data_IF_820457514850
#
_entry.id   IF_820457514850
#
_cell.length_a   1.000
_cell.length_b   1.000
_cell.length_c   1.000
_cell.angle_alpha   90.00
_cell.angle_beta   90.00
_cell.angle_gamma   90.00
#
_symmetry.space_group_name_H-M   'P 1'
#
loop_
_entity.id
_entity.type
_entity.pdbx_description
1 polymer ?
#
# COMPACT_ATOMS: atom_id res chain seq x y z
N UNK A 1 2.38 -15.75 23.69
CA UNK A 1 1.68 -16.49 25.01
C UNK A 1 1.19 -17.70 24.88
N UNK A 2 0.62 -18.41 24.16
CA UNK A 2 0.05 -19.04 23.01
C UNK A 2 -0.76 -19.35 22.06
N UNK A 3 -0.49 -20.27 20.81
CA UNK A 3 -0.86 -20.72 19.48
C UNK A 3 -1.77 -21.84 19.45
N UNK A 4 -3.06 -21.72 18.84
CA UNK A 4 -4.13 -22.46 18.95
C UNK A 4 -4.22 -22.75 17.41
N UNK A 5 -3.99 -24.06 16.99
CA UNK A 5 -4.75 -24.42 15.76
C UNK A 5 -5.98 -25.13 15.93
N UNK A 6 -6.54 -24.43 15.64
CA UNK A 6 -8.29 -24.45 15.27
C UNK A 6 -8.61 -24.75 13.92
N UNK A 7 -8.01 -25.65 13.35
CA UNK A 7 -8.11 -25.87 11.58
C UNK A 7 -9.15 -27.19 11.61
N UNK A 8 -10.08 -26.70 10.66
CA UNK A 8 -11.55 -27.60 10.31
C UNK A 8 -11.77 -27.85 8.86
N UNK A 9 -12.57 -27.76 8.25
CA UNK A 9 -12.64 -27.27 7.12
C UNK A 9 -12.68 -25.68 6.65
N UNK A 10 -11.91 -25.11 7.22
CA UNK A 10 -11.20 -23.58 7.03
C UNK A 10 -10.23 -24.04 7.90
N UNK A 11 -9.00 -22.90 7.68
CA UNK A 11 -7.64 -22.52 8.39
C UNK A 11 -7.88 -21.72 9.33
N UNK A 12 -7.87 -22.17 10.75
CA UNK A 12 -7.86 -20.95 12.25
C UNK A 12 -6.80 -21.77 12.67
N UNK A 13 -6.04 -20.30 13.08
CA UNK A 13 -4.63 -20.44 13.62
C UNK A 13 -4.64 -18.82 14.83
N UNK A 14 -4.99 -19.29 16.13
CA UNK A 14 -5.07 -18.26 17.24
C UNK A 14 -3.90 -17.75 17.51
N UNK A 15 -3.53 -16.48 17.46
CA UNK A 15 -2.25 -16.14 18.27
C UNK A 15 -2.72 -15.51 19.56
N UNK A 16 -2.17 -15.93 20.93
CA UNK A 16 -2.70 -14.93 21.72
C UNK A 16 -1.28 -14.05 22.07
N UNK A 17 -1.23 -13.10 22.13
CA UNK A 17 -0.13 -11.53 22.36
C UNK A 17 -0.28 -11.81 23.34
N UNK A 18 0.74 -11.25 24.14
CA UNK A 18 1.39 -10.60 25.44
C UNK A 18 0.76 -9.17 25.43
N UNK A 19 -0.08 -8.78 26.67
CA UNK A 19 -0.50 -7.44 27.22
C UNK A 19 0.55 -6.36 26.64
N UNK A 20 0.14 -5.39 25.72
CA UNK A 20 0.88 -4.23 25.38
C UNK A 20 1.80 -4.72 23.80
N UNK A 21 1.75 -6.00 23.38
CA UNK A 21 1.94 -6.03 21.82
C UNK A 21 0.92 -5.77 21.07
N UNK A 22 1.59 -4.96 20.37
CA UNK A 22 0.23 -4.36 18.81
C UNK A 22 0.37 -5.97 18.21
N UNK A 23 -0.61 -5.88 17.55
CA UNK A 23 -1.16 -6.94 16.55
C UNK A 23 -0.38 -6.74 15.03
N UNK A 24 -0.47 -5.60 14.96
CA UNK A 24 0.15 -4.64 13.85
C UNK A 24 1.80 -5.56 13.31
N UNK A 25 2.35 -5.35 14.76
CA UNK A 25 3.73 -5.31 14.91
C UNK A 25 4.29 -7.00 14.97
N UNK A 26 2.77 -7.62 15.34
CA UNK A 26 3.26 -8.88 15.03
C UNK A 26 3.20 -9.66 13.83
N UNK A 27 2.15 -9.02 13.45
CA UNK A 27 1.83 -9.45 11.76
C UNK A 27 2.80 -8.83 10.91
N UNK A 28 3.59 -8.37 11.10
CA UNK A 28 4.89 -7.73 10.54
C UNK A 28 6.09 -8.44 10.65
N UNK A 29 6.22 -8.95 11.92
CA UNK A 29 7.39 -9.99 12.24
C UNK A 29 6.76 -11.09 11.47
N UNK A 30 5.67 -11.71 11.32
CA UNK A 30 5.08 -12.96 11.03
C UNK A 30 5.39 -13.17 9.16
N UNK A 31 5.37 -11.90 8.84
CA UNK A 31 6.09 -12.04 7.70
C UNK A 31 7.46 -11.62 7.54
N UNK A 32 8.20 -10.96 8.38
CA UNK A 32 9.58 -10.67 8.46
C UNK A 32 10.83 -11.77 8.41
N UNK A 33 10.02 -12.95 9.80
CA UNK A 33 10.49 -13.61 10.20
C UNK A 33 9.95 -15.39 9.99
N UNK A 34 8.82 -15.75 9.39
CA UNK A 34 8.50 -16.85 8.68
C UNK A 34 7.92 -17.03 7.42
N UNK A 35 7.47 -17.87 7.08
CA UNK A 35 7.05 -18.17 5.51
C UNK A 35 5.52 -17.94 5.85
N UNK A 36 5.47 -17.14 6.32
CA UNK A 36 3.80 -16.45 5.86
C UNK A 36 3.97 -16.00 4.25
N UNK A 37 4.48 -15.34 4.07
CA UNK A 37 4.98 -14.66 2.80
C UNK A 37 5.02 -15.67 1.40
N UNK A 38 4.30 -15.72 0.39
CA UNK A 38 4.34 -16.99 -1.35
C UNK A 38 4.72 -15.85 -2.28
N UNK A 39 5.60 -16.21 -3.16
CA UNK A 39 5.58 -15.62 -4.12
C UNK A 39 4.34 -16.30 -4.89
N UNK A 40 3.34 -15.81 -6.03
CA UNK A 40 3.01 -16.56 -7.00
C UNK A 40 3.22 -15.62 -8.26
N UNK A 41 3.72 -16.58 -8.99
CA UNK A 41 4.11 -16.27 -10.53
C UNK A 41 3.02 -16.94 -11.36
N UNK A 42 1.70 -16.31 -11.63
CA UNK A 42 0.60 -17.02 -12.30
C UNK A 42 1.78 -17.00 -13.77
N UNK A 43 1.39 -18.15 -14.48
CA UNK A 43 1.44 -17.98 -16.25
C UNK A 43 0.38 -18.30 -17.19
N UNK A 44 -0.03 -17.02 -17.02
CA UNK A 44 -1.37 -17.08 -17.81
C UNK A 44 -1.06 -17.80 -19.50
N UNK A 45 -2.11 -18.82 -19.65
CA UNK A 45 -1.95 -19.30 -21.04
C UNK A 45 -3.55 -19.30 -21.93
N UNK A 46 -4.17 -18.65 -22.85
CA UNK A 46 -5.34 -18.93 -23.46
C UNK A 46 -5.04 -19.89 -25.04
N UNK A 47 -5.83 -20.00 -25.40
CA UNK A 47 -5.85 -20.19 -27.04
C UNK A 47 -6.34 -19.45 -27.68
N UNK A 48 -5.97 -18.97 -28.70
CA UNK A 48 -6.12 -18.24 -29.95
C UNK A 48 -6.00 -18.35 -30.89
N UNK A 49 -6.72 -18.73 -32.22
CA UNK A 49 -6.51 -19.08 -33.75
C UNK A 49 -6.01 -20.83 -33.52
N UNK A 50 -6.73 -21.14 -32.54
CA UNK A 50 -5.96 -22.99 -31.99
C UNK A 50 -4.18 -23.10 -31.84
N UNK A 51 -4.14 -21.69 -31.97
CA UNK A 51 -2.47 -21.68 -30.91
C UNK A 51 -2.54 -21.02 -29.77
N UNK A 52 -1.26 -21.98 -28.50
CA UNK A 52 -1.58 -21.32 -27.05
C UNK A 52 -1.05 -20.14 -27.20
N UNK A 53 -1.45 -18.51 -26.72
CA UNK A 53 -1.04 -17.78 -26.12
C UNK A 53 -0.83 -17.30 -25.13
N UNK A 54 0.17 -17.04 -24.81
CA UNK A 54 1.16 -16.45 -23.01
C UNK A 54 1.39 -15.31 -23.20
N UNK A 55 0.33 -14.68 -22.05
CA UNK A 55 -0.26 -13.57 -21.86
C UNK A 55 -0.37 -12.76 -20.31
N UNK A 56 -0.15 -11.95 -19.87
CA UNK A 56 -0.79 -11.40 -18.13
C UNK A 56 -2.16 -11.19 -18.39
N UNK A 57 -3.13 -11.23 -17.05
CA UNK A 57 -3.66 -11.33 -16.89
C UNK A 57 -4.80 -9.96 -17.98
N UNK A 58 -4.35 -8.86 -17.26
CA UNK A 58 -4.54 -7.52 -17.84
C UNK A 58 -5.03 -7.62 -19.47
N UNK A 59 -4.00 -8.54 -19.98
CA UNK A 59 -4.40 -8.52 -21.93
C UNK A 59 -5.49 -9.33 -21.87
N UNK A 60 -5.59 -10.47 -21.00
CA UNK A 60 -6.65 -11.37 -21.39
C UNK A 60 -8.36 -11.04 -20.35
N UNK A 61 -7.88 -10.30 -19.99
CA UNK A 61 -9.15 -9.75 -19.32
C UNK A 61 -9.92 -8.38 -20.82
N UNK A 62 -8.82 -7.69 -21.40
CA UNK A 62 -8.81 -7.06 -22.76
C UNK A 62 -9.59 -7.80 -23.34
N UNK A 63 -8.60 -8.95 -23.85
CA UNK A 63 -8.97 -10.05 -25.46
C UNK A 63 -10.58 -10.55 -25.11
N UNK A 64 -10.62 -11.06 -23.53
CA UNK A 64 -11.95 -11.10 -22.78
C UNK A 64 -13.21 -10.32 -23.51
N UNK A 65 -13.15 -9.18 -23.03
CA UNK A 65 -14.27 -7.85 -22.91
C UNK A 65 -14.57 -7.57 -24.41
N UNK A 66 -13.24 -7.31 -25.29
CA UNK A 66 -13.65 -7.09 -26.75
C UNK A 66 -14.45 -8.35 -27.38
N UNK A 67 -14.16 -9.63 -27.37
CA UNK A 67 -14.86 -10.72 -28.22
C UNK A 67 -15.63 -10.88 -27.21
N UNK A 68 -16.47 -10.18 -26.43
CA UNK A 68 -17.66 -10.14 -25.89
C UNK A 68 -18.45 -9.12 -26.59
N UNK A 69 -17.47 -8.16 -26.46
CA UNK A 69 -18.58 -7.26 -27.49
C UNK A 69 -18.51 -7.26 -29.00
N UNK A 70 -18.09 -7.93 -29.41
CA UNK A 70 -17.79 -8.72 -31.01
C UNK A 70 -19.04 -9.68 -30.70
N UNK A 71 -19.41 -10.66 -29.46
CA UNK A 71 -20.66 -11.46 -29.59
C UNK A 71 -21.70 -10.71 -29.51
N UNK A 72 -21.67 -10.13 -28.99
CA UNK A 72 -22.96 -9.08 -28.31
C UNK A 72 -23.30 -7.99 -29.79
N UNK A 73 -22.31 -7.69 -30.72
CA UNK A 73 -22.94 -7.82 -31.62
C UNK A 73 -23.73 -8.45 -32.74
N UNK A 74 -22.76 -9.61 -32.53
CA UNK A 74 -23.59 -10.44 -33.90
C UNK A 74 -24.63 -11.05 -33.24
N UNK A 75 -24.77 -11.48 -31.60
CA UNK A 75 -26.08 -11.46 -31.14
C UNK A 75 -27.24 -10.78 -31.59
N UNK A 76 -27.12 -8.74 -31.51
CA UNK A 76 -27.89 -8.30 -32.39
C UNK A 76 -28.37 -8.36 -33.69
N UNK A 77 -27.18 -8.36 -34.51
CA UNK A 77 -27.37 -8.44 -35.95
C UNK A 77 -28.13 -9.85 -36.41
N UNK A 78 -27.96 -10.78 -35.76
CA UNK A 78 -29.03 -12.04 -36.38
C UNK A 78 -30.51 -11.74 -35.53
N UNK A 79 -30.61 -11.33 -34.02
CA UNK A 79 -32.02 -10.18 -34.02
C UNK A 79 -32.54 -9.80 -34.80
N UNK A 80 -31.66 -9.09 -35.81
CA UNK A 80 -32.31 -7.79 -36.17
C UNK A 80 -32.92 -8.87 -37.38
N UNK A 81 -31.89 -9.56 -37.68
CA UNK A 81 -32.07 -10.18 -39.01
C UNK A 81 -33.51 -10.67 -38.93
N UNK A 82 -33.45 -11.82 -37.83
CA UNK A 82 -34.43 -12.85 -37.38
C UNK A 82 -36.27 -11.65 -37.18
N UNK A 83 -35.88 -10.43 -36.58
CA UNK A 83 -37.08 -9.33 -37.23
C UNK A 83 -37.59 -8.83 -38.18
N UNK A 84 -36.18 -8.53 -38.91
CA UNK A 84 -36.75 -8.38 -40.50
C UNK A 84 -37.28 -9.63 -41.13
N UNK A 85 -37.35 -10.80 -41.14
CA UNK A 85 -37.87 -11.77 -41.55
C UNK A 85 -39.19 -12.01 -40.58
N UNK A 86 -39.43 -11.74 -40.04
CA UNK A 86 -40.88 -11.72 -38.93
C UNK A 86 -41.57 -10.75 -39.59
N UNK A 87 -40.91 -9.37 -39.83
CA UNK A 87 -41.93 -8.61 -40.21
C UNK A 87 -42.06 -8.57 -42.03
N UNK A 88 -40.85 -8.83 -42.72
CA UNK A 88 -41.55 -9.40 -44.07
C UNK A 88 -42.31 -10.36 -44.34
N UNK A 89 -42.28 -11.33 -43.64
CA UNK A 89 -43.20 -12.27 -43.83
C UNK A 89 -44.61 -12.02 -42.97
N UNK A 90 -45.10 -11.31 -41.67
CA UNK A 90 -46.05 -10.59 -41.48
C UNK A 90 -46.64 -9.70 -42.61
N UNK A 91 -46.02 -9.33 -43.35
CA UNK A 91 -46.29 -7.91 -44.45
C UNK A 91 -46.96 -8.69 -45.51
N UNK A 92 -46.57 -9.66 -45.94
CA UNK A 92 -46.73 -10.54 -46.70
C UNK A 92 -48.21 -11.01 -46.94
N UNK A 93 -48.07 -11.85 -45.79
CA UNK A 93 -49.11 -12.23 -45.05
C UNK A 93 -50.45 -11.56 -45.08
N UNK A 94 -50.22 -10.19 -44.93
CA UNK A 94 -51.31 -9.05 -44.59
C UNK A 94 -51.75 -9.15 -46.05
N UNK A 95 -50.57 -8.70 -46.62
CA UNK A 95 -50.81 -8.39 -48.25
C UNK A 95 -51.58 -9.86 -49.17
N UNK A 96 -51.37 -10.88 -48.32
CA UNK A 96 -52.01 -12.05 -49.59
C UNK A 96 -53.36 -11.81 -48.63
N UNK A 97 -53.72 -11.94 -47.67
CA UNK A 97 -55.17 -11.85 -47.44
C UNK A 97 -56.03 -10.69 -47.87
N UNK A 98 -55.07 -9.37 -47.66
CA UNK A 98 -56.25 -8.52 -47.89
C UNK A 98 -56.19 -8.03 -49.63
N UNK A 99 -55.50 -8.77 -49.88
CA UNK A 99 -55.46 -8.85 -51.92
C UNK A 99 -56.86 -9.91 -52.06
N UNK A 100 -57.40 -10.61 -51.46
CA UNK A 100 -57.50 -12.31 -51.33
C UNK A 100 -56.72 -13.15 -52.50
N UNK A 101 -55.74 -13.16 -52.75
CA UNK A 101 -54.65 -14.08 -53.64
C UNK A 101 -55.39 -15.28 -53.10
N UNK A 102 -55.56 -15.65 -52.39
CA UNK A 102 -56.02 -17.44 -52.00
C UNK A 102 -57.11 -17.84 -52.91
N UNK A 103 -58.32 -16.93 -53.57
CA UNK A 103 -59.32 -17.18 -53.90
C UNK A 103 -59.10 -17.97 -55.18
N UNK A 104 -57.87 -17.21 -56.22
CA UNK A 104 -57.86 -17.89 -57.72
C UNK A 104 -56.64 -18.85 -57.63
N UNK A 105 -56.18 -19.50 -55.92
CA UNK A 105 -55.48 -21.06 -55.86
C UNK A 105 -56.10 -22.26 -56.57
N UNK A 106 -57.57 -21.93 -56.88
CA UNK A 106 -58.00 -23.39 -57.80
C UNK A 106 -57.54 -22.97 -58.74
N UNK A 107 -57.24 -22.04 -59.54
CA UNK A 107 -57.81 -21.84 -61.29
C UNK A 107 -55.79 -22.91 -61.33
N UNK A 108 -54.94 -22.72 -60.46
CA UNK A 108 -53.82 -23.61 -60.98
C UNK A 108 -53.24 -24.78 -60.31
N UNK A 109 -53.26 -25.82 -60.93
CA UNK A 109 -52.86 -27.24 -60.91
C UNK A 109 -51.79 -27.48 -60.31
N UNK A 110 -51.22 -26.70 -60.83
CA UNK A 110 -49.38 -26.72 -61.04
C UNK A 110 -48.71 -25.85 -59.81
N UNK A 111 -47.68 -26.27 -59.25
CA UNK A 111 -46.85 -25.42 -58.50
C UNK A 111 -45.96 -24.23 -59.01
N UNK A 112 -45.22 -24.58 -60.37
CA UNK A 112 -45.24 -23.28 -61.17
C UNK A 112 -45.75 -22.14 -61.72
N UNK A 113 -46.78 -22.86 -62.14
CA UNK A 113 -47.79 -21.69 -62.62
C UNK A 113 -48.27 -20.95 -61.10
N UNK A 114 -48.84 -21.62 -60.76
CA UNK A 114 -48.99 -20.74 -59.02
C UNK A 114 -48.11 -19.57 -58.18
N UNK A 115 -47.23 -20.31 -58.42
CA UNK A 115 -46.19 -19.25 -57.39
C UNK A 115 -45.60 -17.79 -59.07
N UNK A 116 -45.79 -18.22 -60.08
CA UNK A 116 -45.45 -16.97 -61.19
C UNK A 116 -46.65 -16.60 -60.59
N UNK A 117 -47.58 -16.84 -60.64
CA UNK A 117 -48.98 -15.76 -60.53
C UNK A 117 -48.58 -15.14 -59.10
N UNK A 118 -48.58 -15.78 -58.08
CA UNK A 118 -47.76 -14.93 -56.72
C UNK A 118 -47.08 -14.32 -56.83
N UNK A 119 -46.12 -13.95 -57.92
CA UNK A 119 -44.71 -12.99 -58.13
C UNK A 119 -45.52 -12.14 -58.66
N UNK A 120 -46.51 -12.25 -59.70
CA UNK A 120 -46.54 -11.26 -60.60
C UNK A 120 -48.02 -10.22 -59.91
N UNK A 121 -48.70 -11.09 -58.83
CA UNK A 121 -49.70 -10.19 -57.44
C UNK A 121 -49.07 -9.30 -56.63
N UNK A 122 -47.88 -10.12 -56.44
CA UNK A 122 -47.34 -9.24 -55.40
C UNK A 122 -46.08 -8.07 -55.72
N UNK A 123 -45.47 -7.95 -57.10
CA UNK A 123 -45.56 -6.92 -58.02
C UNK A 123 -45.65 -5.56 -57.59
N UNK A 124 -46.41 -5.38 -57.82
CA UNK A 124 -47.26 -3.63 -57.42
C UNK A 124 -46.99 -3.53 -55.59
N UNK A 125 -46.72 -4.77 -54.84
CA UNK A 125 -46.23 -3.68 -53.47
C UNK A 125 -44.48 -4.27 -53.30
N UNK A 126 -43.53 -4.46 -54.07
CA UNK A 126 -42.68 -4.56 -53.89
C UNK A 126 -41.62 -3.33 -53.27
N UNK A 127 -41.96 -2.11 -53.24
CA UNK A 127 -41.13 -1.18 -52.62
C UNK A 127 -41.68 -1.21 -51.00
N UNK A 128 -42.73 -2.23 -50.67
CA UNK A 128 -42.94 -2.70 -49.08
C UNK A 128 -42.07 -3.58 -48.58
N UNK A 129 -41.16 -4.26 -49.26
CA UNK A 129 -40.59 -5.47 -48.55
C UNK A 129 -39.03 -4.81 -48.59
N UNK A 130 -38.79 -5.31 -47.24
CA UNK A 130 -36.95 -5.49 -47.01
C UNK A 130 -36.32 -6.10 -47.88
N UNK A 131 -37.17 -7.18 -48.65
CA UNK A 131 -35.93 -8.40 -49.33
C UNK A 131 -37.07 -8.92 -50.31
N UNK A 132 -36.14 -8.83 -51.49
CA UNK A 132 -37.19 -9.84 -52.70
C UNK A 132 -37.65 -11.29 -51.95
N UNK A 133 -38.98 -11.50 -52.28
CA UNK A 133 -39.64 -12.72 -51.81
C UNK A 133 -38.89 -13.87 -52.89
N UNK A 134 -38.70 -15.08 -51.90
CA UNK A 134 -38.56 -16.31 -52.45
C UNK A 134 -39.67 -16.90 -52.44
N UNK A 135 -39.27 -18.64 -53.00
CA UNK A 135 -40.37 -19.62 -53.21
C UNK A 135 -40.68 -20.34 -51.87
N UNK A 136 -39.49 -19.80 -50.78
CA UNK A 136 -39.94 -20.45 -49.08
C UNK A 136 -40.67 -19.25 -48.53
N UNK A 137 -41.05 -18.03 -48.97
CA UNK A 137 -41.52 -17.56 -48.66
C UNK A 137 -43.67 -17.75 -49.37
N UNK A 138 -43.40 -17.95 -50.03
CA UNK A 138 -44.75 -18.59 -51.12
C UNK A 138 -45.05 -19.72 -50.62
N UNK A 139 -44.17 -20.57 -50.43
CA UNK A 139 -44.51 -21.95 -49.96
C UNK A 139 -45.26 -21.77 -48.26
N UNK A 140 -44.74 -20.83 -47.37
CA UNK A 140 -45.41 -20.57 -46.10
C UNK A 140 -46.52 -19.87 -46.13
N UNK A 141 -46.81 -19.04 -47.13
CA UNK A 141 -48.07 -18.15 -47.75
C UNK A 141 -49.14 -19.71 -47.82
N UNK A 142 -48.86 -20.47 -48.88
CA UNK A 142 -49.61 -21.21 -49.54
C UNK A 142 -49.85 -22.43 -48.23
N UNK A 143 -49.52 -22.85 -47.26
CA UNK A 143 -49.45 -23.48 -46.11
C UNK A 143 -50.45 -23.01 -44.80
N UNK A 144 -50.58 -21.29 -44.69
CA UNK A 144 -51.57 -20.22 -43.76
C UNK A 144 -52.78 -21.48 -44.29
N UNK A 145 -53.35 -21.84 -42.52
CA UNK A 145 -54.65 -22.87 -42.92
C UNK A 145 -56.14 -21.03 -43.07
N UNK A 146 -57.13 -21.74 -43.76
CA UNK A 146 -58.28 -21.25 -43.81
C UNK A 146 -58.79 -20.64 -42.70
N UNK A 147 -59.07 -21.14 -41.52
CA UNK A 147 -59.00 -20.75 -40.27
C UNK A 147 -58.50 -19.53 -39.61
N UNK A 148 -57.41 -19.39 -40.35
CA UNK A 148 -56.55 -17.93 -39.85
C UNK A 148 -56.47 -16.47 -41.12
N UNK A 149 -57.24 -17.53 -42.00
CA UNK A 149 -57.39 -15.97 -43.37
C UNK A 149 -58.96 -15.81 -42.75
N UNK A 150 -59.84 -16.32 -42.58
CA UNK A 150 -61.36 -15.86 -42.18
C UNK A 150 -61.19 -15.80 -40.99
N UNK A 151 -60.65 -15.64 -39.53
CA UNK A 151 -60.40 -14.64 -38.58
C UNK A 151 -59.29 -13.77 -38.37
N UNK A 152 -59.16 -13.24 -39.97
CA UNK A 152 -57.83 -11.99 -39.88
C UNK A 152 -58.44 -11.00 -39.61
N UNK A 153 -57.76 -10.07 -38.89
CA UNK A 153 -57.85 -8.71 -38.09
C UNK A 153 -56.70 -8.30 -38.77
N UNK A 154 -57.34 -6.83 -39.83
CA UNK A 154 -56.09 -6.28 -40.13
C UNK A 154 -55.75 -5.57 -38.82
N UNK A 155 -56.42 -4.84 -38.24
CA UNK A 155 -55.72 -3.80 -37.12
C UNK A 155 -54.86 -4.43 -35.99
N UNK A 156 -55.11 -5.77 -35.80
CA UNK A 156 -53.90 -6.11 -35.07
C UNK A 156 -52.71 -6.58 -35.73
N UNK A 157 -53.07 -7.23 -37.23
CA UNK A 157 -51.84 -7.34 -37.85
C UNK A 157 -50.80 -6.03 -38.49
N UNK A 158 -51.46 -4.71 -38.56
CA UNK A 158 -50.97 -3.53 -37.95
C UNK A 158 -50.56 -3.54 -36.95
N UNK A 159 -50.79 -3.84 -36.19
CA UNK A 159 -50.40 -3.56 -34.41
C UNK A 159 -49.34 -4.42 -34.37
N UNK A 160 -49.17 -5.46 -34.92
CA UNK A 160 -48.06 -6.54 -34.56
C UNK A 160 -47.14 -6.04 -35.94
N UNK A 161 -47.81 -5.54 -36.97
CA UNK A 161 -46.49 -5.00 -37.79
C UNK A 161 -45.42 -3.93 -36.94
N UNK A 162 -46.24 -2.84 -36.65
CA UNK A 162 -45.90 -1.53 -36.05
C UNK A 162 -45.01 -2.19 -34.60
N UNK A 163 -45.12 -3.50 -33.87
CA UNK A 163 -44.44 -4.06 -32.90
C UNK A 163 -43.09 -4.32 -32.78
N UNK A 164 -42.71 -5.05 -34.29
CA UNK A 164 -42.02 -5.59 -35.01
C UNK A 164 -41.42 -4.05 -35.05
N UNK A 165 -41.57 -3.31 -36.14
CA UNK A 165 -41.10 -2.02 -36.14
C UNK A 165 -40.18 -1.34 -35.03
N UNK A 166 -40.83 -1.64 -34.52
CA UNK A 166 -40.31 -0.90 -32.57
C UNK A 166 -39.00 -1.39 -31.67
N UNK A 167 -39.61 -3.10 -32.26
CA UNK A 167 -38.05 -3.71 -31.73
C UNK A 167 -36.73 -4.09 -32.81
N UNK A 168 -37.28 -3.62 -33.81
CA UNK A 168 -36.45 -3.52 -34.59
C UNK A 168 -35.37 -2.41 -34.74
N UNK A 169 -35.72 -1.02 -34.25
CA UNK A 169 -35.53 0.62 -34.00
C UNK A 169 -34.52 0.52 -32.69
N UNK A 170 -34.62 -0.41 -31.67
CA UNK A 170 -34.71 -0.79 -30.35
C UNK A 170 -33.20 -1.44 -30.55
N UNK A 171 -33.48 -2.35 -31.70
CA UNK A 171 -32.17 -3.31 -31.79
C UNK A 171 -30.86 -2.63 -32.77
N UNK A 172 -31.23 -1.68 -33.40
CA UNK A 172 -30.82 -0.88 -34.55
C UNK A 172 -30.10 -0.20 -33.52
N UNK A 173 -30.72 0.63 -32.61
CA UNK A 173 -30.22 1.49 -31.68
C UNK A 173 -29.06 0.78 -30.86
N UNK A 174 -29.36 -0.24 -30.48
CA UNK A 174 -28.11 -0.91 -29.41
C UNK A 174 -26.94 -1.67 -30.66
N UNK A 175 -27.07 -1.67 -31.75
CA UNK A 175 -26.06 -2.14 -33.10
C UNK A 175 -25.32 -0.64 -33.27
N UNK A 176 -25.71 1.01 -33.19
CA UNK A 176 -25.03 1.85 -33.06
C UNK A 176 -24.33 2.15 -31.83
N UNK A 177 -25.13 1.55 -30.97
CA UNK A 177 -24.50 2.09 -29.40
C UNK A 177 -23.97 0.69 -28.55
N UNK A 178 -23.29 0.11 -29.08
CA UNK A 178 -22.35 -1.38 -28.50
C UNK A 178 -22.16 -1.15 -27.84
N UNK A 179 -21.31 -0.22 -27.51
CA UNK A 179 -20.35 0.07 -26.10
C UNK A 179 -21.21 0.57 -25.13
N UNK A 180 -22.15 1.05 -25.20
CA UNK A 180 -23.13 1.85 -24.06
C UNK A 180 -23.65 0.47 -23.52
N UNK A 181 -24.33 -0.66 -24.61
CA UNK A 181 -24.95 -1.70 -24.41
C UNK A 181 -24.41 -2.54 -23.58
N UNK A 182 -23.14 -2.77 -23.96
CA UNK A 182 -21.95 -3.51 -23.40
C UNK A 182 -21.79 -3.60 -22.26
N UNK A 183 -21.64 -2.17 -21.59
CA UNK A 183 -21.38 -1.79 -20.55
C UNK A 183 -23.04 -2.00 -19.62
N UNK A 184 -23.46 -1.59 -19.40
CA UNK A 184 -24.79 -2.18 -18.90
C UNK A 184 -24.87 -3.79 -19.02
N UNK A 185 -24.77 -4.56 -20.16
CA UNK A 185 -24.58 -5.82 -20.25
C UNK A 185 -23.46 -6.40 -18.66
N UNK A 186 -22.35 -6.03 -18.70
CA UNK A 186 -21.45 -5.91 -17.26
C UNK A 186 -21.90 -5.68 -16.08
N UNK A 187 -22.60 -3.82 -16.17
CA UNK A 187 -23.24 -3.94 -14.90
C UNK A 187 -24.22 -4.74 -14.52
N UNK A 188 -25.19 -5.34 -15.50
CA UNK A 188 -26.04 -6.43 -15.05
C UNK A 188 -25.58 -7.40 -14.37
N UNK A 189 -24.21 -8.47 -15.14
CA UNK A 189 -23.53 -8.76 -14.86
C UNK A 189 -22.98 -8.86 -13.18
N UNK A 190 -22.21 -7.78 -13.30
CA UNK A 190 -21.70 -7.09 -11.86
C UNK A 190 -23.32 -7.34 -10.63
N UNK A 191 -24.16 -6.78 -10.76
CA UNK A 191 -25.43 -7.01 -9.90
C UNK A 191 -25.89 -8.53 -9.59
N UNK A 192 -25.75 -8.93 -10.77
CA UNK A 192 -26.53 -10.60 -10.61
C UNK A 192 -25.21 -11.33 -10.04
N UNK A 193 -24.08 -11.12 -10.14
CA UNK A 193 -23.23 -12.44 -9.88
C UNK A 193 -21.89 -11.90 -8.61
N UNK A 194 -21.87 -10.55 -8.59
CA UNK A 194 -21.20 -9.99 -8.01
C UNK A 194 -20.93 -10.04 -6.36
N UNK A 195 -22.11 -10.05 -5.62
CA UNK A 195 -22.37 -10.46 -4.29
C UNK A 195 -21.82 -11.34 -4.12
N UNK A 196 -20.88 -11.39 -2.70
CA UNK A 196 -20.11 -12.58 -2.08
C UNK A 196 -18.84 -12.66 -3.19
N UNK A 197 -18.27 -11.83 -4.23
CA UNK A 197 -16.90 -11.81 -5.01
C UNK A 197 -16.12 -10.62 -4.82
N UNK A 198 -16.45 -10.01 -3.65
CA UNK A 198 -15.93 -8.50 -4.15
C UNK A 198 -14.06 -9.20 -3.40
N UNK A 199 -13.20 -7.71 -3.63
CA UNK A 199 -12.01 -7.87 -3.67
C UNK A 199 -11.71 -7.88 -2.47
N UNK A 200 -11.54 -8.83 -1.70
CA UNK A 200 -10.64 -9.15 -0.17
C UNK A 200 -9.08 -8.52 -0.46
N UNK A 201 -8.72 -8.73 -1.66
CA UNK A 201 -7.21 -7.97 -1.53
C UNK A 201 -6.79 -6.79 -1.34
N UNK A 202 -5.82 -6.47 0.07
CA UNK A 202 -5.36 -5.53 -0.15
C UNK A 202 -4.56 -5.20 -0.72
N UNK A 203 -4.01 -3.77 -1.62
CA UNK A 203 -3.29 -3.69 -2.21
C UNK A 203 -2.31 -2.63 -1.02
N UNK A 204 -0.92 -3.50 -0.64
CA UNK A 204 0.00 -2.91 -0.08
C UNK A 204 1.05 -2.86 -1.29
N UNK A 205 1.69 -1.50 -0.52
CA UNK A 205 3.42 -1.65 -1.14
C UNK A 205 4.30 -1.61 0.10
N UNK A 206 4.23 -2.96 0.35
CA UNK A 206 5.54 -3.21 1.00
C UNK A 206 6.80 -2.29 1.08
N UNK A 207 6.66 -1.31 1.99
CA UNK A 207 8.15 -0.48 2.29
C UNK A 207 8.54 -1.86 3.35
N UNK A 208 9.88 -1.70 2.25
CA UNK A 208 10.80 -2.65 3.35
C UNK A 208 10.67 -2.74 4.88
N UNK A 209 10.15 -3.80 4.85
CA UNK A 209 9.93 -4.43 7.00
C UNK A 209 11.33 -4.10 7.04
N UNK A 210 11.68 -3.24 7.96
CA UNK A 210 13.19 -3.44 8.03
C UNK A 210 13.32 -4.22 9.90
N UNK A 211 13.78 -5.50 9.51
CA UNK A 211 13.21 -6.23 10.82
C UNK A 211 13.63 -6.11 11.84
N UNK A 212 14.35 -4.91 11.94
CA UNK A 212 14.92 -4.29 13.53
C UNK A 212 13.95 -3.13 14.00
N UNK A 213 12.60 -3.11 12.90
CA UNK A 213 11.55 -2.43 13.72
C UNK A 213 10.59 -3.48 13.69
N UNK A 214 10.63 -4.27 13.66
CA UNK A 214 9.57 -5.23 14.11
C UNK A 214 10.00 -6.38 15.34
N UNK A 215 11.37 -6.51 15.69
CA UNK A 215 11.63 -7.08 16.80
C UNK A 215 11.39 -7.20 17.93
N UNK A 216 10.73 -8.22 18.81
CA UNK A 216 10.24 -7.97 20.39
C UNK A 216 11.79 -8.24 21.03
N UNK A 217 11.79 -7.12 21.78
CA UNK A 217 13.31 -6.87 22.44
C UNK A 217 13.03 -7.80 23.43
N UNK A 218 13.67 -9.10 23.86
CA UNK A 218 13.20 -10.04 24.55
C UNK A 218 14.46 -10.40 25.86
N UNK A 219 15.56 -9.47 25.23
CA UNK A 219 16.69 -9.76 25.72
C UNK A 219 17.26 -8.60 26.84
N UNK A 220 18.07 -8.52 27.74
CA UNK A 220 18.44 -7.05 28.14
C UNK A 220 20.23 -7.20 27.92
N UNK A 221 20.31 -5.89 27.54
CA UNK A 221 21.85 -5.37 27.63
C UNK A 221 22.52 -5.02 28.61
N UNK A 222 23.58 -5.40 29.57
CA UNK A 222 24.56 -5.21 30.07
C UNK A 222 25.72 -4.56 29.84
N UNK A 223 26.52 -3.46 30.48
CA UNK A 223 28.01 -3.00 30.29
C UNK A 223 28.74 -3.12 31.57
N UNK A 224 30.03 -3.64 31.20
CA UNK A 224 30.82 -3.22 32.06
C UNK A 224 31.98 -2.11 31.29
N UNK A 225 31.65 -0.81 32.03
CA UNK A 225 32.35 0.66 31.40
C UNK A 225 33.74 0.10 31.96
N UNK A 226 34.72 -0.44 33.05
CA UNK A 226 36.04 -0.49 33.40
C UNK A 226 36.47 -1.20 32.63
N UNK A 227 35.91 -2.80 32.63
CA UNK A 227 36.70 -3.45 31.88
C UNK A 227 36.43 -3.58 30.63
N UNK A 228 35.44 -2.77 29.43
CA UNK A 228 35.34 -2.39 28.65
C UNK A 228 34.54 -4.10 27.81
N UNK A 229 33.42 -4.52 28.31
CA UNK A 229 32.31 -4.93 27.71
C UNK A 229 31.14 -5.49 27.54
N UNK A 230 30.42 -5.43 26.88
CA UNK A 230 28.59 -5.13 26.52
C UNK A 230 28.47 -6.51 26.24
N UNK A 231 27.23 -7.04 26.26
CA UNK A 231 26.79 -8.35 26.15
C UNK A 231 25.33 -8.86 27.13
N UNK A 232 24.35 -9.78 26.76
CA UNK A 232 23.49 -10.29 27.53
C UNK A 232 23.70 -11.31 28.42
N UNK A 233 24.93 -11.64 28.61
CA UNK A 233 25.52 -12.69 29.85
C UNK A 233 25.86 -11.95 30.71
N UNK A 234 26.13 -10.40 31.09
CA UNK A 234 26.32 -9.68 32.22
C UNK A 234 26.11 -9.83 33.47
N UNK A 235 24.91 -10.19 33.48
CA UNK A 235 24.02 -9.86 34.51
C UNK A 235 24.61 -9.30 35.95
N UNK A 236 25.73 -9.62 36.42
CA UNK A 236 26.05 -8.64 37.50
C UNK A 236 26.16 -6.86 37.30
N UNK A 237 26.65 -6.75 36.28
CA UNK A 237 27.10 -5.86 35.72
C UNK A 237 26.01 -4.46 35.15
N UNK A 238 26.09 -3.82 35.06
CA UNK A 238 25.12 -2.34 34.94
C UNK A 238 24.72 -2.80 33.64
N UNK A 239 22.80 -2.73 33.65
CA UNK A 239 21.55 -2.79 33.03
C UNK A 239 21.65 -1.81 31.82
N UNK A 240 21.41 -1.79 30.72
CA UNK A 240 21.72 -0.75 29.74
C UNK A 240 19.84 -0.58 28.92
N UNK A 241 19.45 -1.89 28.76
CA UNK A 241 18.39 -1.48 28.00
C UNK A 241 17.78 -3.35 27.47
N UNK A 242 16.42 -2.64 27.14
CA UNK A 242 15.84 -4.58 26.71
C UNK A 242 16.33 -4.27 24.99
N UNK A 243 16.68 -5.80 24.66
CA UNK A 243 17.85 -5.43 22.99
C UNK A 243 16.73 -6.86 22.69
N UNK A 244 16.76 -7.10 21.44
CA UNK A 244 16.99 -8.30 20.71
C UNK A 244 18.47 -9.04 19.78
N UNK A 245 18.40 -10.05 20.01
CA UNK A 245 19.93 -10.69 19.15
C UNK A 245 20.25 -10.45 17.84
N UNK A 246 19.22 -9.57 17.14
CA UNK A 246 19.72 -9.17 15.73
C UNK A 246 19.97 -7.72 15.62
N UNK A 247 20.03 -6.96 17.11
CA UNK A 247 20.16 -5.57 17.04
C UNK A 247 21.28 -4.86 17.58
N UNK A 248 21.90 -3.84 16.52
CA UNK A 248 23.46 -3.21 16.62
C UNK A 248 23.61 -2.21 18.12
N UNK A 249 24.76 -2.18 18.39
CA UNK A 249 24.56 -1.27 19.63
C UNK A 249 25.59 -0.22 19.35
N UNK A 250 25.65 0.32 19.55
CA UNK A 250 26.51 1.63 19.51
C UNK A 250 27.28 1.92 20.69
N UNK A 251 28.35 2.06 20.39
CA UNK A 251 29.60 2.50 21.89
C UNK A 251 30.20 3.70 21.93
N UNK A 252 30.58 4.30 22.97
CA UNK A 252 31.40 5.43 23.04
C UNK A 252 32.28 5.21 23.58
N UNK A 253 33.29 5.48 23.53
CA UNK A 253 34.59 5.27 24.49
C UNK A 253 35.47 6.91 24.69
N UNK A 254 35.87 6.86 25.89
CA UNK A 254 36.89 8.09 26.25
C UNK A 254 37.57 8.80 25.69
N UNK A 255 38.31 8.09 25.47
CA UNK A 255 39.31 8.23 24.41
C UNK A 255 39.33 8.54 22.78
N UNK A 256 38.00 8.99 22.43
CA UNK A 256 37.29 9.48 21.25
C UNK A 256 36.58 8.40 20.73
N UNK A 257 37.02 7.24 20.73
CA UNK A 257 36.63 5.94 19.52
C UNK A 257 35.17 5.64 20.14
N UNK A 258 34.62 5.50 18.63
CA UNK A 258 33.09 4.59 18.25
C UNK A 258 33.19 3.61 17.92
N UNK A 259 32.59 3.02 18.31
CA UNK A 259 32.20 1.58 17.67
C UNK A 259 30.81 0.90 17.66
N UNK A 260 30.15 0.04 16.80
CA UNK A 260 29.03 -0.51 16.38
C UNK A 260 29.04 -1.77 16.45
N UNK A 261 28.75 -2.43 17.18
CA UNK A 261 28.93 -3.88 17.17
C UNK A 261 27.04 -4.64 17.10
N UNK A 262 27.42 -6.13 16.59
CA UNK A 262 26.18 -6.62 16.91
C UNK A 262 25.91 -7.03 18.31
N UNK A 263 24.64 -7.01 18.96
CA UNK A 263 24.47 -7.96 20.35
C UNK A 263 24.67 -9.46 20.26
N UNK A 264 26.10 -9.23 21.37
CA UNK A 264 26.00 -10.86 21.82
C UNK A 264 26.07 -10.94 22.91
N UNK A 265 26.34 -12.26 23.72
CA UNK A 265 26.65 -12.92 25.29
C UNK A 265 27.74 -12.15 25.64
N UNK A 266 28.91 -11.59 25.03
CA UNK A 266 29.89 -11.09 25.74
C UNK A 266 30.21 -10.26 24.29
N UNK A 267 30.91 -9.16 24.13
CA UNK A 267 31.89 -8.68 23.40
C UNK A 267 32.82 -7.36 23.74
N UNK A 268 34.21 -7.48 23.82
CA UNK A 268 34.92 -6.41 24.40
C UNK A 268 34.93 -5.84 22.86
N UNK A 269 34.67 -4.13 23.92
CA UNK A 269 34.34 -2.72 22.81
C UNK A 269 35.34 -1.90 23.40
N UNK A 270 35.87 -2.11 24.28
CA UNK A 270 37.01 -0.97 24.33
C UNK A 270 36.96 -0.73 25.99
N UNK A 271 38.13 -0.13 26.83
CA UNK A 271 37.61 0.32 28.03
C UNK A 271 37.16 1.84 28.19
N UNK A 272 36.81 2.40 29.64
CA UNK A 272 36.26 3.10 29.21
C UNK A 272 35.15 4.02 28.64
N UNK A 273 34.13 3.28 28.55
CA UNK A 273 32.96 3.31 27.94
C UNK A 273 32.55 4.57 28.48
N UNK A 274 32.38 5.28 27.39
CA UNK A 274 30.99 6.68 28.42
C UNK A 274 29.56 6.05 28.07
N UNK A 275 29.59 5.77 26.72
CA UNK A 275 27.81 5.62 26.38
C UNK A 275 28.00 4.07 25.13
N UNK A 276 26.42 3.98 26.04
CA UNK A 276 26.18 2.60 25.11
C UNK A 276 24.42 2.67 24.88
N UNK A 277 24.15 2.41 23.75
CA UNK A 277 22.57 2.11 23.76
C UNK A 277 22.37 1.04 22.16
N UNK A 278 21.35 1.09 22.15
CA UNK A 278 21.08 0.57 20.82
C UNK A 278 21.11 1.11 19.59
N UNK A 279 21.65 0.47 18.45
CA UNK A 279 21.55 1.56 17.29
C UNK A 279 20.75 1.50 16.31
N UNK A 280 20.15 2.29 15.80
CA UNK A 280 19.09 2.31 14.46
C UNK A 280 20.06 2.67 13.16
N UNK A 281 20.10 2.51 12.26
CA UNK A 281 21.15 2.93 10.90
C UNK A 281 19.84 3.59 10.57
N UNK A 282 18.49 3.61 10.49
CA UNK A 282 17.73 4.18 9.80
C UNK A 282 17.63 5.69 10.67
N UNK A 283 17.91 6.03 11.98
CA UNK A 283 17.98 7.19 12.88
C UNK A 283 18.25 8.31 12.00
N UNK A 284 17.68 8.92 11.91
CA UNK A 284 18.23 10.71 11.94
C UNK A 284 18.09 11.80 12.67
N UNK A 285 17.55 11.14 13.88
CA UNK A 285 17.44 12.22 14.87
C UNK A 285 18.02 12.03 15.92
N UNK A 286 18.55 11.01 16.25
CA UNK A 286 19.52 10.70 17.35
C UNK A 286 20.70 11.63 17.01
N UNK A 287 21.18 13.08 17.81
CA UNK A 287 22.38 13.52 17.44
C UNK A 287 22.86 13.89 19.03
N UNK A 288 24.17 13.17 18.71
CA UNK A 288 25.34 13.79 19.89
C UNK A 288 25.89 14.31 19.66
N UNK A 289 26.31 15.20 21.45
CA UNK A 289 26.73 16.59 21.23
C UNK A 289 28.19 16.34 22.00
N UNK A 290 29.30 16.54 21.44
CA UNK A 290 30.88 16.39 21.92
C UNK A 290 31.73 17.28 22.16
N UNK A 291 32.32 17.41 23.16
CA UNK A 291 33.45 18.52 23.42
C UNK A 291 35.04 17.48 23.66
N UNK A 292 35.81 17.32 23.05
CA UNK A 292 37.04 16.68 23.27
C UNK A 292 37.97 17.80 23.52
N UNK A 293 39.14 17.12 23.85
CA UNK A 293 40.52 17.17 23.85
C UNK A 293 41.43 16.93 23.24
N UNK A 294 41.80 17.75 22.07
CA UNK A 294 43.09 16.72 21.25
C UNK A 294 44.34 16.52 21.71
N UNK A 295 44.52 15.23 21.71
CA UNK A 295 45.93 15.23 22.59
C UNK A 295 45.92 15.28 24.05
N UNK A 296 46.82 14.93 24.84
CA UNK A 296 47.24 15.01 25.98
C UNK A 296 47.26 16.66 26.70
N UNK A 297 47.68 17.86 26.14
CA UNK A 297 47.62 19.12 26.69
C UNK A 297 47.28 20.42 25.19
N UNK A 298 47.09 19.26 24.04
CA UNK A 298 46.05 20.36 22.86
C UNK A 298 44.59 20.91 23.43
N UNK A 299 44.36 21.94 22.17
CA UNK A 299 43.01 22.78 22.17
C UNK A 299 42.02 21.43 22.31
N UNK A 300 40.74 22.34 22.90
CA UNK A 300 39.55 21.64 23.28
C UNK A 300 38.45 21.88 22.03
N UNK A 301 38.17 20.79 21.01
CA UNK A 301 36.82 21.12 20.33
C UNK A 301 35.49 20.98 20.55
N UNK A 302 34.72 21.32 19.86
CA UNK A 302 33.24 20.82 20.23
C UNK A 302 32.66 20.68 18.42
N UNK A 303 31.71 19.52 18.45
CA UNK A 303 30.71 19.34 17.75
C UNK A 303 29.73 19.04 17.92
N UNK A 304 28.54 18.45 16.95
CA UNK A 304 27.39 17.79 16.68
C UNK A 304 27.27 17.28 15.61
N UNK A 305 27.12 15.85 16.06
CA UNK A 305 27.09 14.82 14.84
C UNK A 305 25.39 13.92 14.80
N UNK A 306 25.67 13.00 14.09
CA UNK A 306 24.72 12.01 13.83
C UNK A 306 25.85 11.32 13.31
N UNK A 307 25.45 9.81 14.01
CA UNK A 307 26.15 8.55 13.41
C UNK A 307 25.06 7.64 11.82
N UNK A 308 25.79 8.05 10.70
CA UNK A 308 25.04 6.98 9.47
C UNK A 308 26.20 6.72 9.08
N UNK A 309 25.68 5.39 8.15
CA UNK A 309 26.99 4.68 7.34
C UNK A 309 27.78 4.18 7.80
N UNK A 310 27.66 3.28 8.69
CA UNK A 310 28.65 2.46 9.75
C UNK A 310 28.86 1.23 9.03
N UNK A 311 30.77 0.68 9.60
CA UNK A 311 29.96 -0.43 9.26
C UNK A 311 30.82 -1.06 10.28
N UNK A 312 30.09 -2.50 11.15
CA UNK A 312 30.50 -3.26 12.31
C UNK A 312 31.88 -3.77 12.61
N UNK A 313 31.84 -3.38 13.64
CA UNK A 313 33.63 -4.34 14.23
C UNK A 313 34.54 -3.04 13.99
N UNK A 314 34.24 -2.02 13.26
CA UNK A 314 35.01 -0.99 13.02
C UNK A 314 35.45 0.12 13.76
N UNK A 315 36.29 0.55 14.51
CA UNK A 315 36.80 1.67 15.39
C UNK A 315 36.73 2.72 14.57
N UNK A 316 36.06 3.64 15.09
CA UNK A 316 35.50 5.27 14.51
C UNK A 316 36.37 6.31 15.47
N UNK A 317 37.78 7.08 15.20
CA UNK A 317 37.61 8.21 15.60
C UNK A 317 37.02 9.24 15.66
N UNK A 318 36.83 10.08 16.60
CA UNK A 318 35.87 11.27 16.91
C UNK A 318 36.39 12.37 16.85
N UNK A 319 37.79 12.00 17.04
CA UNK A 319 38.66 13.13 17.31
C UNK A 319 39.38 13.63 16.23
N UNK A 320 40.59 14.39 15.97
CA UNK A 320 41.75 14.87 14.91
C UNK A 320 42.72 14.09 15.20
N UNK A 321 42.38 12.58 16.23
CA UNK A 321 43.78 11.57 16.10
C UNK A 321 44.97 11.85 16.22
N UNK A 322 45.47 12.73 17.59
CA UNK A 322 46.01 12.99 17.85
C UNK A 322 46.40 11.94 19.33
N UNK A 323 47.67 11.56 19.51
CA UNK A 323 47.18 10.46 20.81
C UNK A 323 47.37 10.98 21.82
N UNK A 324 46.73 10.35 22.90
CA UNK A 324 46.32 10.73 24.42
C UNK A 324 44.79 11.91 24.15
N UNK A 325 44.17 12.08 22.98
CA UNK A 325 42.80 12.64 22.87
C UNK A 325 41.79 11.97 23.69
N UNK A 326 41.05 12.68 24.51
CA UNK A 326 39.72 12.76 25.73
C UNK A 326 39.03 13.24 25.06
N UNK A 327 37.48 13.24 25.24
CA UNK A 327 35.97 13.22 25.55
C UNK A 327 36.02 13.54 26.42
N UNK A 328 35.80 15.22 26.60
CA UNK A 328 35.55 16.19 28.38
C UNK A 328 33.97 15.84 28.53
N UNK A 329 33.43 16.12 27.26
CA UNK A 329 31.90 16.09 27.59
C UNK A 329 31.09 15.45 26.88
N UNK A 330 30.17 14.83 26.87
CA UNK A 330 29.19 13.89 25.83
C UNK A 330 27.52 13.88 26.00
N UNK A 331 26.67 14.15 25.16
CA UNK A 331 25.22 13.23 25.34
C UNK A 331 24.98 12.68 23.96
N UNK A 332 23.64 12.30 24.52
CA UNK A 332 23.19 11.40 23.37
C UNK A 332 21.61 12.20 23.32
N UNK A 333 20.93 12.80 22.25
CA UNK A 333 19.71 13.46 21.94
C UNK A 333 18.91 12.80 21.30
N UNK A 334 18.12 11.84 21.34
CA UNK A 334 16.83 11.19 20.47
C UNK A 334 16.57 12.12 19.91
N UNK A 335 16.18 13.10 19.95
CA UNK A 335 15.00 13.88 18.91
C UNK A 335 16.04 15.04 18.77
N UNK A 336 17.37 15.08 18.88
CA UNK A 336 18.03 16.45 18.21
C UNK A 336 18.07 17.81 19.55
N UNK A 337 17.66 16.97 20.68
CA UNK A 337 17.95 18.65 21.71
C UNK A 337 19.17 18.88 21.86
N UNK A 338 19.14 20.15 21.98
CA UNK A 338 20.21 20.89 21.92
C UNK A 338 20.42 21.76 23.28
N UNK A 339 21.38 21.56 24.01
CA UNK A 339 21.98 21.87 24.97
C UNK A 339 22.61 22.92 25.62
N UNK A 340 22.49 23.83 26.41
CA UNK A 340 23.65 24.77 26.93
C UNK A 340 24.34 24.27 27.95
N UNK A 341 25.75 24.59 27.90
CA UNK A 341 26.75 24.02 28.90
C UNK A 341 27.52 25.44 29.40
N UNK A 342 28.10 25.66 30.88
CA UNK A 342 28.68 26.09 31.09
C UNK A 342 29.94 25.37 31.51
N UNK A 343 31.39 26.12 30.88
CA UNK A 343 32.83 25.63 30.60
C UNK A 343 33.63 27.02 31.17
N UNK A 344 33.66 25.85 32.39
CA UNK A 344 34.90 26.44 33.54
C UNK A 344 36.57 25.96 32.96
N UNK A 345 37.26 26.90 32.88
CA UNK A 345 38.82 26.77 32.35
C UNK A 345 39.38 26.83 34.27
N UNK A 346 40.79 26.00 33.29
CA UNK A 346 41.70 26.73 34.49
C UNK A 346 42.73 27.46 34.90
N UNK A 347 43.10 28.20 35.97
CA UNK A 347 43.95 29.40 35.71
C UNK A 347 45.02 29.37 35.26
N UNK A 348 45.53 29.65 34.31
CA UNK A 348 46.77 29.73 33.76
C UNK A 348 46.81 31.02 32.66
N UNK A 349 47.89 31.66 33.58
CA UNK A 349 48.70 32.42 33.24
C UNK A 349 47.44 33.99 33.33
N UNK A 350 47.29 34.39 32.47
CA UNK A 350 46.61 36.23 33.01
C UNK A 350 45.50 36.09 32.14
N UNK A 351 44.49 34.78 32.38
CA UNK A 351 43.21 34.66 31.49
C UNK A 351 42.18 35.29 32.24
N UNK A 352 41.41 36.12 31.05
CA UNK A 352 40.29 37.30 31.75
C UNK A 352 38.98 36.50 32.35
N UNK A 353 38.81 35.68 31.35
CA UNK A 353 37.19 34.68 31.29
C UNK A 353 38.00 33.70 31.40
N UNK A 354 38.03 32.87 32.62
CA UNK A 354 37.18 31.71 33.40
C UNK A 354 36.26 31.07 32.93
N UNK A 355 35.24 31.72 32.70
CA UNK A 355 33.51 30.60 32.77
C UNK A 355 32.93 31.13 31.52
N UNK A 356 32.32 30.70 30.85
CA UNK A 356 31.45 30.95 29.51
C UNK A 356 30.76 29.86 29.03
N UNK A 357 29.42 30.49 28.57
CA UNK A 357 28.96 29.29 28.23
C UNK A 357 28.60 29.01 26.72
N UNK A 358 28.29 28.00 26.16
CA UNK A 358 28.28 27.57 24.54
C UNK A 358 26.57 26.67 24.80
N UNK A 359 26.23 27.64 23.73
CA UNK A 359 25.04 26.54 23.32
C UNK A 359 24.64 25.62 22.09
N UNK A 360 24.65 24.51 22.19
CA UNK A 360 24.77 23.88 20.98
C UNK A 360 23.73 23.69 19.49
N UNK A 361 22.80 24.75 20.22
CA UNK A 361 21.88 25.14 18.93
C UNK A 361 22.29 25.80 17.97
N UNK A 362 23.47 26.86 18.34
CA UNK A 362 24.74 28.00 17.52
C UNK A 362 24.88 26.47 16.45
N UNK A 363 25.20 25.11 17.39
CA UNK A 363 26.53 24.54 15.96
C UNK A 363 25.82 23.53 14.93
N UNK A 364 26.41 23.45 13.70
CA UNK A 364 25.62 22.68 12.98
C UNK A 364 25.40 21.33 13.03
N UNK A 365 24.83 20.83 12.65
CA UNK A 365 24.79 18.89 12.90
C UNK A 365 25.73 18.32 11.32
N UNK A 366 26.52 17.60 11.61
CA UNK A 366 27.49 17.56 10.43
C UNK A 366 28.00 15.91 10.75
N UNK A 367 28.72 15.42 9.85
CA UNK A 367 29.06 14.00 10.10
C UNK A 367 29.85 13.56 11.33
N UNK A 368 30.07 12.79 11.13
CA UNK A 368 30.74 11.85 12.65
C UNK A 368 32.33 12.20 12.59
N UNK A 369 32.47 12.49 11.13
CA UNK A 369 34.02 12.19 10.79
C UNK A 369 34.46 13.92 11.06
N UNK A 370 34.05 14.73 11.24
CA UNK A 370 33.62 16.46 11.09
C UNK A 370 34.84 16.31 12.51
N UNK A 371 36.21 17.51 12.21
CA UNK A 371 36.81 17.68 13.26
C UNK A 371 36.21 18.58 14.19
N UNK A 372 35.16 19.81 13.86
CA UNK A 372 34.70 20.26 15.01
C UNK A 372 34.63 22.06 15.34
N UNK A 373 34.34 22.30 15.30
CA UNK A 373 34.90 24.21 16.00
C UNK A 373 35.65 24.02 17.69
N UNK A 374 36.79 25.21 17.22
CA UNK A 374 37.74 25.05 18.27
C UNK A 374 36.91 25.88 19.22
N UNK A 375 37.07 25.17 20.87
CA UNK A 375 36.55 25.86 21.82
C UNK A 375 37.88 26.73 22.76
N UNK A 376 38.93 26.64 22.83
CA UNK A 376 39.52 26.53 23.37
C UNK A 376 41.24 25.96 23.82
N UNK A 377 42.02 26.96 23.82
CA UNK A 377 43.23 26.73 23.77
C UNK A 377 44.04 26.27 25.09
N UNK A 378 42.90 26.56 26.34
CA UNK A 378 42.99 26.40 27.63
C UNK A 378 42.82 25.59 28.09
N UNK A 379 43.08 24.44 29.35
CA UNK A 379 42.70 24.03 30.01
C UNK A 379 41.37 24.42 30.63
N UNK A 380 40.40 22.61 29.82
CA UNK A 380 39.36 22.96 30.84
C UNK A 380 39.48 22.34 32.08
N UNK A 381 38.99 22.67 32.89
CA UNK A 381 38.92 22.39 34.79
C UNK A 381 37.43 21.28 35.02
N UNK A 382 36.03 22.20 34.28
CA UNK A 382 34.55 21.61 34.55
C UNK A 382 34.14 21.58 33.17
N UNK A 383 33.50 20.96 32.97
CA UNK A 383 31.86 21.30 32.19
C UNK A 383 30.77 21.18 32.71
N UNK A 384 29.71 21.60 32.89
CA UNK A 384 28.34 21.50 33.33
C UNK A 384 26.90 21.98 32.47
N UNK A 385 26.32 20.76 32.46
CA UNK A 385 24.78 21.50 31.77
C UNK A 385 24.52 22.54 32.81
N UNK A 386 23.96 23.39 31.77
CA UNK A 386 23.33 24.58 32.52
C UNK A 386 21.65 24.40 32.16
N UNK A 387 21.17 24.00 30.69
CA UNK A 387 20.31 23.81 29.92
C UNK A 387 20.18 23.09 29.18
N UNK A 388 19.05 21.63 29.24
CA UNK A 388 19.05 20.73 28.73
C UNK A 388 18.68 21.19 26.64
N UNK A 389 17.85 22.36 26.85
CA UNK A 389 17.47 22.90 25.47
C UNK A 389 16.52 22.37 25.09
N UNK A 390 15.63 22.57 23.42
CA UNK A 390 15.11 21.80 22.89
C UNK A 390 15.53 21.17 21.54
N UNK A 391 14.56 20.75 20.66
CA UNK A 391 14.87 20.36 19.57
C UNK A 391 15.64 21.21 18.46
N UNK A 392 16.40 21.18 17.72
CA UNK A 392 16.64 21.74 16.56
C UNK A 392 16.42 21.09 15.61
N UNK A 393 15.35 20.02 15.22
CA UNK A 393 15.21 19.41 14.20
C UNK A 393 13.26 20.14 13.46
N UNK A 394 13.12 19.28 12.22
CA UNK A 394 11.78 19.44 11.85
C UNK A 394 10.85 18.85 13.08
N UNK A 395 9.54 19.35 13.00
CA UNK A 395 8.02 18.63 13.53
C UNK A 395 8.21 17.01 12.82
N UNK A 396 7.84 16.31 13.91
CA UNK A 396 7.38 15.02 13.00
C UNK A 396 6.17 14.60 13.24
N UNK A 397 5.45 13.53 12.26
CA UNK A 397 4.17 13.04 12.65
C UNK A 397 4.46 11.92 13.89
N UNK A 398 2.95 12.16 14.40
CA UNK A 398 3.08 10.93 15.45
C UNK A 398 1.50 10.60 14.97
N UNK A 399 1.69 9.57 15.50
CA UNK A 399 -0.06 8.00 15.77
C UNK A 399 -0.10 8.20 16.98
N UNK A 400 -1.15 7.43 17.39
CA UNK A 400 -1.99 7.06 18.51
C UNK A 400 -2.07 5.68 18.22
N UNK A 401 -1.94 4.23 18.98
CA UNK A 401 -2.32 3.12 18.16
C UNK A 401 -3.13 2.74 19.72
N UNK A 402 -4.61 3.06 19.49
CA UNK A 402 -5.68 2.79 20.53
C UNK A 402 -5.84 1.08 20.91
N UNK A 403 -4.90 0.41 20.33
CA UNK A 403 -5.07 -1.32 20.23
C UNK A 403 -4.15 -1.51 21.82
N UNK A 404 -2.86 -0.88 21.59
CA UNK A 404 -1.62 -0.98 22.53
C UNK A 404 -1.58 0.67 23.71
N UNK A 405 -2.65 1.15 23.31
CA UNK A 405 -2.77 3.14 23.97
C UNK A 405 -1.37 3.13 23.94
N UNK A 406 -0.31 3.46 22.90
CA UNK A 406 0.65 4.33 22.64
C UNK A 406 0.50 4.87 21.89
N UNK A 407 1.49 6.08 21.83
CA UNK A 407 2.26 7.08 20.96
C UNK A 407 2.97 6.42 20.11
N UNK A 408 3.29 6.37 18.66
CA UNK A 408 4.36 6.20 17.71
C UNK A 408 4.59 6.85 16.41
N UNK A 409 5.62 6.74 15.92
CA UNK A 409 6.32 7.28 14.59
C UNK A 409 6.14 6.52 13.29
N UNK A 410 5.61 5.43 13.63
CA UNK A 410 5.47 4.22 12.58
C UNK A 410 4.62 4.15 11.61
N UNK A 411 3.34 5.27 11.74
CA UNK A 411 2.78 5.12 10.97
C UNK A 411 1.65 4.14 11.57
N UNK A 412 1.31 3.77 13.01
CA UNK A 412 0.38 2.68 13.13
C UNK A 412 -0.95 3.54 14.02
N UNK A 413 -2.42 3.07 13.72
CA UNK A 413 -3.39 4.14 14.44
C UNK A 413 -3.74 5.45 13.64
N UNK A 414 -4.29 5.87 14.51
CA UNK A 414 -4.37 7.48 14.07
C UNK A 414 -3.35 8.06 13.96
N UNK A 415 -3.54 9.14 13.04
CA UNK A 415 -2.66 10.25 12.56
C UNK A 415 -3.01 10.93 13.81
N UNK A 416 -2.28 12.17 14.63
CA UNK A 416 -2.69 13.03 15.85
C UNK A 416 -1.85 14.45 14.72
N UNK A 417 -1.00 14.19 14.03
CA UNK A 417 -0.53 15.79 13.64
C UNK A 417 0.83 15.71 13.35
N UNK A 418 1.54 17.14 12.95
CA UNK A 418 2.56 17.11 13.27
C UNK A 418 3.22 18.02 14.73
N UNK A 419 3.96 17.39 15.37
CA UNK A 419 4.48 17.76 16.24
C UNK A 419 6.01 18.33 16.30
N UNK A 420 6.01 19.68 17.25
CA UNK A 420 6.98 19.81 17.43
C UNK A 420 7.36 19.57 18.85
N UNK A 421 8.52 19.87 18.71
CA UNK A 421 9.42 19.01 20.41
C UNK A 421 8.71 20.17 21.77
N UNK A 422 8.32 21.24 21.60
CA UNK A 422 7.67 22.24 22.23
C UNK A 422 6.26 21.82 22.15
N UNK A 423 5.51 21.27 21.72
CA UNK A 423 4.38 20.59 21.86
C UNK A 423 3.75 20.01 22.78
N UNK A 424 2.38 19.44 23.36
CA UNK A 424 2.15 19.07 24.43
C UNK A 424 0.80 18.86 23.94
N UNK A 425 0.66 17.53 24.43
CA UNK A 425 -0.96 16.59 24.10
C UNK A 425 -1.49 16.93 25.35
N UNK A 426 -2.78 16.75 24.70
CA UNK A 426 -4.22 16.75 25.82
C UNK A 426 -4.81 16.00 25.35
N UNK A 427 -5.02 15.02 26.85
CA UNK A 427 -5.41 13.72 27.21
C UNK A 427 -6.34 14.00 27.65
N UNK A 428 -8.12 13.33 27.29
CA UNK A 428 -9.24 13.22 28.31
C UNK A 428 -9.19 11.82 27.90
N UNK A 429 -9.39 11.33 28.85
CA UNK A 429 -9.98 9.88 29.51
C UNK A 429 -10.97 9.32 29.12
N UNK A 430 -12.17 8.93 28.99
CA UNK A 430 -13.13 8.33 29.17
C UNK A 430 -14.08 8.58 30.80
N UNK A 431 -13.07 8.64 31.84
CA UNK A 431 -13.29 8.99 33.26
C UNK A 431 -13.37 10.51 33.45
N UNK A 432 -13.01 11.01 32.24
CA UNK A 432 -13.77 12.47 32.27
C UNK A 432 -11.93 12.95 33.09
N UNK A 433 -10.86 12.51 33.21
CA UNK A 433 -9.73 13.33 33.97
C UNK A 433 -8.80 13.67 32.78
N UNK A 434 -8.64 14.77 33.05
CA UNK A 434 -7.51 15.73 31.89
C UNK A 434 -5.66 15.57 32.14
N UNK A 435 -5.06 15.26 31.49
CA UNK A 435 -3.42 15.53 31.84
C UNK A 435 -3.00 15.93 30.48
N UNK A 436 -2.24 16.98 30.20
CA UNK A 436 -0.97 17.59 29.62
C UNK A 436 0.35 17.07 29.51
N UNK A 437 0.63 16.43 28.68
CA UNK A 437 1.59 15.24 28.35
C UNK A 437 2.48 15.88 27.40
N UNK A 438 4.20 16.15 27.43
CA UNK A 438 4.83 16.08 26.26
C UNK A 438 4.46 14.77 25.07
N UNK A 439 5.18 14.59 24.06
CA UNK A 439 4.94 13.62 22.83
C UNK A 439 5.88 12.69 23.29
N UNK A 440 6.04 12.16 24.36
CA UNK A 440 7.23 10.82 24.35
C UNK A 440 6.36 9.26 23.59
N UNK A 441 7.23 8.78 23.10
CA UNK A 441 6.82 7.63 22.77
C UNK A 441 6.66 6.34 23.68
N UNK A 442 7.31 6.54 24.59
CA UNK A 442 7.54 5.31 26.45
C UNK A 442 6.50 5.87 26.69
N UNK A 443 5.43 6.81 26.41
CA UNK A 443 3.87 7.28 26.95
C UNK A 443 3.17 6.53 26.98
N UNK A 444 2.79 5.48 27.85
CA UNK A 444 1.33 4.58 27.94
C UNK A 444 0.16 5.15 28.35
N UNK A 445 -1.30 5.39 27.82
CA UNK A 445 -1.99 5.69 28.24
C UNK A 445 -3.70 4.92 28.84
#
# INVERSE_FOLDING_TARGET
KKIEDNTAAEVEILIHLFPGVSPDKTIDALFAFTACETSVAPLGCVIEDNKPLFIGVSDMLKISTDRTVDLLRQELEIQLEELKNKWHFATLEKIFIREEMYIDFKLYSDREALYKYMYDRFEPFKASFVREINDDDLQKLTQIPMIRITRFDSDKADDFIAKLEDEMKEVQHHLDHIIDFAIAYFAKLKEKYGKGRERQTELRIFDDIEATKVVLRNTKLYVNREEGFVGTSLKKDEYVVDCSDIDDVIVFLRNGTMMITKVDAKTFVGKDIIHVAIFDKGDKRTIYNLIYRDGKSGPSYIKRFNVSGVTRDKAYDLTNGAAGSQILYFSCNPNGEAEVINIILRQVGSIKKLKFDIDFAKLAIKGRASKGNLVTKYPIKKIELKEKGISTLLPRKVWFDDTVQRLNVDGRGELLGEFRPSDKILVISQTGKLKVIIPELSTHF
#
